data_IF_190866521855
#
_entry.id   IF_190866521855
#
_cell.length_a   1.000
_cell.length_b   1.000
_cell.length_c   1.000
_cell.angle_alpha   90.00
_cell.angle_beta   90.00
_cell.angle_gamma   90.00
#
_symmetry.space_group_name_H-M   'P 1'
#
loop_
_entity.id
_entity.type
_entity.pdbx_description
1 polymer ?
#
# COMPACT_ATOMS: atom_id res chain seq x y z
N UNK A 1 28.48 26.22 -15.67
CA UNK A 1 27.64 26.92 -14.55
C UNK A 1 25.81 26.33 -14.69
N UNK A 2 25.50 26.00 -16.18
CA UNK A 2 24.10 24.98 -15.78
C UNK A 2 24.42 23.75 -15.47
N UNK A 3 25.10 22.85 -15.69
CA UNK A 3 25.44 21.22 -15.28
C UNK A 3 25.87 21.55 -13.74
N UNK A 4 26.22 22.53 -12.65
CA UNK A 4 26.84 22.55 -11.41
C UNK A 4 25.24 22.57 -10.72
N UNK A 5 24.31 23.70 -11.73
CA UNK A 5 22.92 23.98 -11.29
C UNK A 5 22.09 22.76 -11.35
N UNK A 6 22.29 21.81 -12.52
CA UNK A 6 22.21 20.58 -12.42
C UNK A 6 21.90 19.32 -11.19
N UNK A 7 23.60 19.16 -10.84
CA UNK A 7 24.18 18.71 -9.91
C UNK A 7 23.19 19.03 -8.23
N UNK A 8 23.51 20.37 -8.56
CA UNK A 8 22.80 21.22 -7.08
C UNK A 8 21.80 20.49 -6.75
N UNK A 9 20.38 20.64 -8.22
CA UNK A 9 19.11 20.27 -7.84
C UNK A 9 19.41 18.85 -7.43
N UNK A 10 19.81 18.01 -8.32
CA UNK A 10 19.51 16.81 -8.16
C UNK A 10 20.38 16.07 -6.32
N UNK A 11 21.26 17.04 -6.28
CA UNK A 11 21.30 17.01 -4.37
C UNK A 11 20.11 17.22 -3.53
N UNK A 12 19.63 18.50 -3.55
CA UNK A 12 18.42 18.95 -3.05
C UNK A 12 17.81 18.00 -3.46
N UNK A 13 16.68 17.07 -4.37
CA UNK A 13 16.05 16.48 -4.22
C UNK A 13 16.36 15.20 -3.02
N UNK A 14 17.31 14.77 -3.78
CA UNK A 14 17.93 13.77 -2.18
C UNK A 14 17.63 14.48 -1.07
N UNK A 15 17.98 15.78 -0.79
CA UNK A 15 18.32 15.93 0.79
C UNK A 15 17.12 15.84 1.39
N UNK A 16 16.09 16.30 0.57
CA UNK A 16 14.30 16.78 0.60
C UNK A 16 13.87 15.29 1.16
N UNK A 17 14.46 14.32 0.49
CA UNK A 17 14.21 12.43 0.51
C UNK A 17 14.62 12.36 1.75
N UNK A 18 15.35 12.30 2.12
CA UNK A 18 16.56 12.42 3.81
C UNK A 18 15.26 12.90 4.61
N UNK A 19 14.99 14.30 4.38
CA UNK A 19 13.87 14.83 5.40
C UNK A 19 13.06 14.11 5.23
N UNK A 20 12.45 14.10 4.29
CA UNK A 20 11.17 13.48 4.36
C UNK A 20 11.05 12.15 4.98
N UNK A 21 12.10 11.05 5.00
CA UNK A 21 12.53 9.76 5.81
C UNK A 21 12.66 9.74 7.47
N UNK A 22 13.52 10.52 7.75
CA UNK A 22 13.30 11.74 8.90
C UNK A 22 12.22 11.75 9.46
N UNK A 23 11.65 12.30 9.17
CA UNK A 23 9.99 12.85 9.48
C UNK A 23 9.50 11.63 9.65
N UNK A 24 8.46 10.85 8.79
CA UNK A 24 8.38 9.53 8.35
C UNK A 24 9.38 8.64 9.84
N UNK A 25 10.30 8.18 10.15
CA UNK A 25 10.48 7.77 11.08
C UNK A 25 10.31 8.47 12.84
N UNK A 26 9.52 9.33 12.33
CA UNK A 26 8.78 10.46 13.95
C UNK A 26 7.62 9.79 13.91
N UNK A 27 7.15 9.72 12.98
CA UNK A 27 5.84 9.18 12.76
C UNK A 27 5.22 7.68 13.31
N UNK A 28 6.20 6.80 13.58
CA UNK A 28 5.40 5.50 13.34
C UNK A 28 5.09 5.24 14.80
N UNK A 29 3.69 4.59 15.38
CA UNK A 29 3.21 4.60 16.62
C UNK A 29 2.42 2.95 17.26
N UNK A 30 1.48 3.05 17.89
CA UNK A 30 1.03 2.04 17.85
C UNK A 30 -0.05 1.18 16.56
N UNK A 31 -0.30 2.15 15.83
CA UNK A 31 -1.28 1.95 14.74
C UNK A 31 -0.04 1.13 13.80
N UNK A 32 1.12 1.67 13.63
CA UNK A 32 2.29 0.56 12.86
C UNK A 32 1.99 -1.09 13.47
N UNK A 33 2.15 -1.08 14.91
CA UNK A 33 2.62 -2.25 15.41
C UNK A 33 1.14 -2.76 15.10
N UNK A 34 -0.11 -2.55 15.36
CA UNK A 34 -0.68 -3.43 14.75
C UNK A 34 -1.31 -3.55 13.35
N UNK A 35 -0.92 -2.57 12.48
CA UNK A 35 -0.81 -2.98 11.30
C UNK A 35 0.27 -4.73 10.36
N UNK A 36 1.50 -4.25 11.38
CA UNK A 36 2.36 -5.37 11.33
C UNK A 36 1.86 -6.64 11.99
N UNK A 37 1.37 -6.73 12.93
CA UNK A 37 0.13 -7.57 13.51
C UNK A 37 -0.73 -8.57 13.18
N UNK A 38 -1.61 -7.89 12.13
CA UNK A 38 -2.90 -8.18 11.08
C UNK A 38 -1.73 -8.43 10.20
N UNK A 39 -0.83 -8.31 9.80
CA UNK A 39 -0.16 -8.96 8.53
C UNK A 39 0.69 -10.35 9.07
N UNK A 40 0.71 -10.30 9.93
CA UNK A 40 1.83 -11.39 10.53
C UNK A 40 1.26 -12.89 10.94
N UNK A 41 -0.70 -12.26 11.48
CA UNK A 41 -1.60 -12.82 11.98
C UNK A 41 -2.27 -13.85 10.36
N UNK A 42 -2.62 -13.02 9.41
CA UNK A 42 -2.87 -13.61 8.31
C UNK A 42 -3.09 -14.75 8.01
N UNK A 43 -3.62 -15.51 8.17
CA UNK A 43 -3.78 -17.27 7.88
C UNK A 43 -3.70 -17.27 6.09
N UNK A 44 -4.73 -15.83 5.55
CA UNK A 44 -4.34 -16.46 4.32
C UNK A 44 -3.53 -15.49 3.35
N UNK A 45 -4.14 -14.70 2.51
CA UNK A 45 -3.15 -13.89 1.91
C UNK A 45 -3.13 -12.29 2.06
N UNK A 46 -2.28 -11.46 1.73
CA UNK A 46 -2.55 -10.15 1.99
C UNK A 46 -2.82 -9.53 0.22
N UNK A 47 -3.92 -8.34 0.21
CA UNK A 47 -4.48 -8.53 -1.30
C UNK A 47 -4.22 -7.26 -1.05
N UNK A 48 -3.54 -6.53 -1.79
CA UNK A 48 -2.34 -5.12 -2.00
C UNK A 48 -3.58 -4.45 -3.32
N UNK A 49 -3.87 -3.47 -2.80
CA UNK A 49 -5.28 -2.63 -3.62
C UNK A 49 -4.41 -1.42 -3.55
N UNK A 50 -4.97 -0.75 -4.77
CA UNK A 50 -4.16 0.47 -5.21
C UNK A 50 -4.02 0.58 -6.36
N UNK A 51 -3.97 2.77 -7.26
CA UNK A 51 -4.63 2.42 -8.25
C UNK A 51 -3.50 3.71 -8.73
N UNK A 52 -3.41 3.83 -10.24
CA UNK A 52 -2.40 4.98 -10.65
C UNK A 52 -1.07 4.61 -9.79
N UNK A 53 -0.15 5.96 -9.85
CA UNK A 53 0.88 5.64 -9.05
C UNK A 53 0.91 4.88 -7.88
N UNK A 54 0.20 4.93 -7.03
CA UNK A 54 0.12 4.15 -5.47
C UNK A 54 -0.32 2.50 -6.08
N UNK A 55 -1.55 2.54 -6.99
CA UNK A 55 -0.98 0.87 -7.68
C UNK A 55 0.37 0.69 -8.26
N UNK A 56 0.95 0.90 -8.69
CA UNK A 56 2.55 0.80 -8.96
C UNK A 56 3.29 0.41 -7.64
N UNK A 57 3.38 1.43 -6.83
CA UNK A 57 3.49 1.25 -5.19
C UNK A 57 3.97 -0.10 -4.64
N UNK A 58 2.31 -0.21 -4.22
CA UNK A 58 1.70 -1.41 -3.82
C UNK A 58 1.91 -2.81 -4.60
N UNK A 59 1.84 -2.90 -5.84
CA UNK A 59 2.39 -3.86 -6.52
C UNK A 59 3.93 -4.57 -6.07
N UNK A 60 4.25 -3.50 -6.14
CA UNK A 60 6.31 -3.59 -5.61
C UNK A 60 6.19 -4.72 -4.15
N UNK A 61 4.93 -3.86 -3.54
CA UNK A 61 5.23 -4.50 -2.07
C UNK A 61 4.55 -5.71 -1.91
N UNK A 62 3.61 -6.46 -2.74
CA UNK A 62 3.26 -7.36 -3.43
C UNK A 62 3.68 -8.20 -3.42
N UNK A 63 4.80 -8.16 -4.32
CA UNK A 63 5.60 -8.91 -5.05
C UNK A 63 7.08 -9.04 -3.81
N UNK A 64 7.13 -8.12 -3.35
CA UNK A 64 8.48 -8.46 -1.96
C UNK A 64 7.98 -8.96 -1.46
N UNK A 65 6.32 -9.09 -0.62
CA UNK A 65 5.85 -9.92 0.40
C UNK A 65 5.66 -11.10 -0.22
N UNK A 66 5.24 -12.06 -1.73
CA UNK A 66 5.45 -13.17 -1.95
C UNK A 66 7.12 -13.48 -1.63
N UNK A 67 7.98 -12.98 -2.11
CA UNK A 67 9.45 -13.09 -2.50
C UNK A 67 9.72 -13.71 -0.91
N UNK A 68 9.51 -13.29 -0.37
CA UNK A 68 9.72 -13.67 1.57
C UNK A 68 9.07 -13.83 2.31
N UNK A 69 7.68 -15.22 1.52
CA UNK A 69 6.85 -16.56 1.78
C UNK A 69 5.51 -15.32 2.33
N UNK A 70 5.83 -14.26 2.22
CA UNK A 70 3.54 -14.04 2.78
C UNK A 70 2.95 -14.24 1.24
N UNK A 71 2.34 -14.66 1.27
CA UNK A 71 1.30 -14.77 -0.05
C UNK A 71 0.52 -13.15 0.08
N UNK A 72 0.74 -13.16 -1.37
CA UNK A 72 0.15 -12.13 -1.85
C UNK A 72 -0.04 -11.39 -2.63
N UNK A 73 -1.62 -11.39 -3.70
CA UNK A 73 -1.61 -10.73 -4.44
C UNK A 73 -2.05 -9.07 -4.53
N UNK A 74 -2.33 -8.80 -6.08
CA UNK A 74 -2.36 -7.34 -6.53
C UNK A 74 -3.95 -7.13 -6.95
N UNK A 75 -4.86 -6.29 -6.62
CA UNK A 75 -5.91 -6.17 -7.03
C UNK A 75 -6.22 -5.08 -7.53
N UNK A 76 -6.84 -5.05 -8.69
CA UNK A 76 -6.79 -3.42 -8.85
C UNK A 76 -8.46 -2.77 -8.52
N UNK A 77 -8.85 -2.05 -7.89
CA UNK A 77 -9.97 -1.36 -7.50
C UNK A 77 -10.66 -1.12 -8.42
N UNK A 78 -10.61 -1.11 -10.00
CA UNK A 78 -12.21 -1.40 -10.60
C UNK A 78 -12.55 -2.90 -10.96
N UNK A 79 -11.42 -3.14 -11.26
CA UNK A 79 -11.67 -4.67 -11.06
C UNK A 79 -12.55 -5.66 -9.69
N UNK A 80 -11.83 -5.22 -8.63
CA UNK A 80 -12.69 -5.42 -7.17
C UNK A 80 -14.19 -5.65 -7.14
N UNK A 81 -14.95 -3.77 -7.95
CA UNK A 81 -16.03 -3.59 -7.99
C UNK A 81 -16.54 -3.90 -8.84
N UNK A 82 -15.65 -4.88 -9.95
CA UNK A 82 -16.72 -5.70 -11.22
C UNK A 82 -16.46 -7.24 -10.76
N UNK A 83 -16.19 -7.66 -9.39
CA UNK A 83 -16.45 -9.21 -9.23
C UNK A 83 -15.24 -9.72 -8.73
N UNK A 84 -14.21 -9.43 -8.46
CA UNK A 84 -12.91 -9.42 -8.34
C UNK A 84 -12.92 -10.04 -7.17
N UNK A 85 -13.37 -9.42 -6.41
CA UNK A 85 -13.56 -8.99 -4.59
C UNK A 85 -13.86 -10.36 -4.20
N UNK A 86 -14.97 -11.11 -5.12
CA UNK A 86 -15.28 -12.54 -4.52
C UNK A 86 -14.36 -13.65 -4.35
N UNK A 87 -13.14 -13.31 -4.87
CA UNK A 87 -11.83 -14.16 -5.21
C UNK A 87 -11.61 -13.65 -3.75
N UNK A 88 -11.40 -13.09 -2.64
CA UNK A 88 -11.19 -12.99 -1.43
C UNK A 88 -12.16 -13.76 -0.40
N UNK A 89 -11.08 -13.90 0.59
CA UNK A 89 -11.60 -14.71 1.82
C UNK A 89 -12.12 -13.77 3.24
N UNK A 90 -12.63 -13.30 2.86
CA UNK A 90 -12.98 -12.10 4.83
C UNK A 90 -12.52 -12.39 5.31
N UNK A 91 -12.58 -13.82 5.93
CA UNK A 91 -12.25 -14.63 7.26
C UNK A 91 -10.60 -14.42 7.01
N UNK A 92 -10.08 -14.78 6.47
CA UNK A 92 -8.59 -15.49 6.62
C UNK A 92 -7.56 -14.05 5.88
N UNK A 93 -7.96 -13.50 4.91
CA UNK A 93 -7.15 -12.40 3.98
C UNK A 93 -7.33 -11.05 4.59
N UNK A 94 -6.11 -10.39 4.50
CA UNK A 94 -6.10 -9.24 4.77
C UNK A 94 -5.72 -8.32 3.93
N UNK A 95 -6.27 -7.11 3.92
CA UNK A 95 -6.27 -6.16 2.92
C UNK A 95 -5.50 -5.06 3.13
N UNK A 96 -4.51 -4.67 2.45
CA UNK A 96 -3.54 -3.45 2.52
C UNK A 96 -3.50 -2.36 1.13
N UNK A 97 -4.14 -1.66 1.74
CA UNK A 97 -4.66 -0.38 0.50
C UNK A 97 -4.04 0.80 0.35
N UNK A 98 -3.84 1.13 -0.67
CA UNK A 98 -2.67 2.65 -0.75
C UNK A 98 -3.45 3.75 -1.55
N UNK A 99 -3.75 4.92 -1.16
CA UNK A 99 -4.58 5.49 -1.61
C UNK A 99 -4.08 7.13 -1.45
N UNK A 100 -3.74 7.78 -2.05
CA UNK A 100 -3.36 9.01 -2.41
C UNK A 100 -3.61 10.20 -1.37
N UNK A 101 -4.83 10.00 -1.56
CA UNK A 101 -6.33 11.13 -1.37
C UNK A 101 -7.47 10.40 -0.38
N UNK A 102 -7.11 9.02 -0.14
CA UNK A 102 -7.66 8.61 0.97
C UNK A 102 -9.26 8.83 0.18
N UNK A 103 -10.14 9.57 -0.26
CA UNK A 103 -11.44 9.77 -1.05
C UNK A 103 -11.74 9.32 -2.48
N UNK A 104 -11.03 8.53 -3.01
CA UNK A 104 -11.80 7.88 -4.31
C UNK A 104 -12.36 6.55 -3.89
N UNK A 105 -13.78 7.01 -4.73
CA UNK A 105 -14.76 6.08 -4.44
C UNK A 105 -14.51 4.60 -4.57
N UNK A 106 -13.55 4.13 -5.96
CA UNK A 106 -13.80 2.67 -5.55
C UNK A 106 -12.27 2.40 -4.45
N UNK A 107 -11.47 3.43 -3.58
CA UNK A 107 -10.79 3.12 -2.55
C UNK A 107 -12.18 2.80 -1.51
N UNK A 108 -12.76 3.85 -1.10
CA UNK A 108 -14.07 3.71 -0.43
C UNK A 108 -14.63 1.92 0.08
N UNK A 109 -15.22 1.84 -1.14
CA UNK A 109 -15.62 0.71 -1.54
C UNK A 109 -14.60 -0.67 -1.07
N UNK A 110 -13.75 -0.57 -0.78
CA UNK A 110 -12.93 -1.79 -0.36
C UNK A 110 -12.40 -1.28 0.80
N UNK A 111 -12.52 -0.18 1.45
CA UNK A 111 -12.58 -0.21 3.05
C UNK A 111 -13.42 -0.88 3.87
N UNK A 112 -14.57 -0.63 2.99
CA UNK A 112 -16.24 -0.75 3.42
C UNK A 112 -16.33 -2.48 3.10
N UNK A 113 -16.32 -3.23 2.08
CA UNK A 113 -16.64 -4.06 1.59
C UNK A 113 -16.17 -5.20 2.28
N UNK A 114 -15.26 -5.51 2.73
CA UNK A 114 -14.15 -6.35 3.47
C UNK A 114 -15.15 -6.41 5.04
N UNK A 115 -15.49 -5.17 5.38
CA UNK A 115 -16.07 -5.65 7.16
C UNK A 115 -17.51 -5.67 7.25
N UNK A 116 -18.36 -5.51 5.88
CA UNK A 116 -20.16 -6.10 5.87
C UNK A 116 -20.11 -7.63 5.88
N UNK A 117 -20.98 -7.72 6.85
CA UNK A 117 -21.21 -9.19 6.93
C UNK A 117 -22.48 -9.69 5.85
N UNK A 118 -21.35 -10.35 5.40
CA UNK A 118 -22.41 -11.07 4.57
C UNK A 118 -23.71 -11.83 4.43
#
# INVERSE_FOLDING_TARGET
>A
MIQNQKIKFAKDVIFQEINALKKLSKSYNSNFIKAIDLIQKCKGKVICVGMGKSGHIIRKISATLSSVGIPSIYLHPSEAAHGDLGACNPKQDCFLIMSYSGNTDLSLIHISEPTRPY
#
